data_IF_593543510860
#
_entry.id   IF_593543510860
#
_cell.length_a   1.000
_cell.length_b   1.000
_cell.length_c   1.000
_cell.angle_alpha   90.00
_cell.angle_beta   90.00
_cell.angle_gamma   90.00
#
_symmetry.space_group_name_H-M   'P 1'
#
loop_
_entity.id
_entity.type
_entity.pdbx_description
1 polymer ?
#
# COMPACT_ATOMS: atom_id res chain seq x y z
N UNK A 1 17.92 17.26 33.19
CA UNK A 1 18.04 16.22 32.39
C UNK A 1 19.35 16.46 32.06
N UNK A 2 20.57 15.49 32.16
CA UNK A 2 21.52 15.26 31.48
C UNK A 2 21.43 15.72 29.81
N UNK A 3 21.85 16.53 28.79
CA UNK A 3 21.93 16.21 27.49
C UNK A 3 22.29 14.60 26.86
N UNK A 4 21.28 14.30 25.82
CA UNK A 4 21.55 13.02 25.58
C UNK A 4 21.50 12.88 24.32
N UNK A 5 22.23 11.89 23.41
CA UNK A 5 22.36 12.27 21.65
C UNK A 5 20.65 11.76 21.33
N UNK A 6 20.37 12.29 19.87
CA UNK A 6 19.07 12.24 19.16
C UNK A 6 19.48 10.40 18.49
N UNK A 7 18.98 9.78 18.79
CA UNK A 7 18.49 8.76 18.37
C UNK A 7 18.37 9.26 16.60
N UNK A 8 17.44 9.86 16.01
CA UNK A 8 17.37 10.29 14.72
C UNK A 8 18.44 11.33 13.65
N UNK A 9 18.85 12.10 14.88
CA UNK A 9 19.99 12.90 14.03
C UNK A 9 21.49 13.16 14.69
N UNK A 10 21.75 12.26 16.16
CA UNK A 10 22.61 12.61 16.62
C UNK A 10 22.84 13.63 17.63
N UNK A 11 22.56 14.79 17.05
CA UNK A 11 22.56 15.93 18.18
C UNK A 11 22.11 15.95 19.37
N UNK A 12 22.94 16.02 20.32
CA UNK A 12 22.63 15.92 21.54
C UNK A 12 21.87 17.47 21.66
N UNK A 13 20.51 16.93 22.90
CA UNK A 13 19.58 17.51 23.15
C UNK A 13 19.09 17.33 24.76
N UNK A 14 18.67 18.37 25.53
CA UNK A 14 18.08 17.70 26.67
C UNK A 14 16.49 17.73 26.89
N UNK A 15 16.25 16.42 27.39
CA UNK A 15 15.09 15.83 26.95
C UNK A 15 14.44 15.98 28.37
N UNK A 16 12.81 16.01 28.01
CA UNK A 16 11.75 16.59 28.63
C UNK A 16 11.48 15.87 29.58
N UNK A 17 11.26 14.25 29.40
CA UNK A 17 10.87 13.48 30.18
C UNK A 17 12.51 12.19 30.00
N UNK A 18 12.27 11.70 30.79
CA UNK A 18 13.44 9.94 31.01
C UNK A 18 13.17 9.27 30.04
N UNK A 19 11.92 9.05 28.93
CA UNK A 19 11.92 8.16 28.20
C UNK A 19 11.90 8.90 26.59
N UNK A 20 12.61 10.24 26.56
CA UNK A 20 12.71 10.84 25.19
C UNK A 20 13.74 10.66 24.95
N UNK A 21 13.71 10.37 23.33
CA UNK A 21 14.93 9.56 22.70
C UNK A 21 15.45 10.31 21.89
N UNK A 22 14.12 11.25 21.04
CA UNK A 22 14.81 12.13 20.43
C UNK A 22 14.18 13.93 20.09
N UNK A 23 15.15 14.28 19.48
CA UNK A 23 14.66 15.55 19.58
C UNK A 23 13.36 16.01 19.01
N UNK A 24 13.09 17.31 19.39
CA UNK A 24 11.94 18.17 19.29
C UNK A 24 11.61 17.90 17.70
N UNK A 25 13.00 18.05 17.03
CA UNK A 25 12.84 18.19 15.66
C UNK A 25 11.73 17.75 14.53
N UNK A 26 10.79 18.23 13.73
CA UNK A 26 10.16 17.66 13.13
C UNK A 26 10.13 16.22 12.19
N UNK A 27 11.41 16.63 12.06
CA UNK A 27 11.94 15.50 11.31
C UNK A 27 12.35 13.75 11.70
N UNK A 28 13.22 14.36 13.34
CA UNK A 28 13.69 13.06 14.44
C UNK A 28 12.00 12.30 14.86
N UNK A 29 10.70 13.23 15.54
CA UNK A 29 9.62 12.78 15.56
C UNK A 29 8.70 12.20 14.61
N UNK A 30 8.87 12.29 13.09
CA UNK A 30 8.00 11.75 12.38
C UNK A 30 8.82 10.15 12.73
N UNK A 31 10.46 10.27 12.21
CA UNK A 31 10.83 9.11 12.45
C UNK A 31 11.08 8.08 13.66
N UNK A 32 11.09 8.95 15.14
CA UNK A 32 10.11 7.71 16.03
C UNK A 32 9.09 7.38 15.87
N UNK A 33 7.94 7.93 15.88
CA UNK A 33 6.50 7.89 15.33
C UNK A 33 6.04 6.62 14.28
N UNK A 34 7.05 6.60 12.93
CA UNK A 34 6.80 5.58 12.05
C UNK A 34 7.85 4.73 12.85
N UNK A 35 8.38 4.51 13.15
CA UNK A 35 9.37 3.32 14.04
C UNK A 35 8.30 2.88 14.96
N UNK A 36 7.56 3.21 16.07
CA UNK A 36 6.46 2.59 16.90
C UNK A 36 5.77 2.25 16.11
N UNK A 37 5.14 2.48 15.06
CA UNK A 37 3.56 2.38 14.50
C UNK A 37 4.49 0.92 13.79
N UNK A 38 5.05 0.90 13.25
CA UNK A 38 6.08 -0.11 12.21
C UNK A 38 6.27 -1.40 13.75
N UNK A 39 6.57 -1.19 14.45
CA UNK A 39 6.97 -2.10 15.56
C UNK A 39 5.67 -2.68 15.97
N UNK A 40 4.85 -1.29 16.37
CA UNK A 40 3.14 -2.00 16.87
C UNK A 40 2.74 -2.77 16.08
N UNK A 41 2.59 -2.33 14.51
CA UNK A 41 1.76 -3.45 13.53
C UNK A 41 2.30 -5.05 13.62
N UNK A 42 3.73 -4.76 13.43
CA UNK A 42 4.44 -6.09 13.87
C UNK A 42 4.42 -7.02 14.87
N UNK A 43 3.90 -6.77 16.24
CA UNK A 43 4.32 -7.06 17.58
C UNK A 43 2.91 -7.26 18.27
N UNK A 44 1.85 -6.05 17.91
CA UNK A 44 0.47 -6.51 18.20
C UNK A 44 -0.47 -6.69 17.16
N UNK A 45 -1.31 -8.10 16.93
CA UNK A 45 -2.27 -8.50 15.63
C UNK A 45 -3.67 -7.76 16.11
N UNK A 46 -4.15 -7.19 16.63
CA UNK A 46 -4.95 -6.59 17.53
C UNK A 46 -5.59 -5.50 16.48
N UNK A 47 -4.18 -4.56 17.49
CA UNK A 47 -4.27 -3.37 16.73
C UNK A 47 -3.83 -3.56 15.32
N UNK A 48 -3.06 -4.13 14.57
CA UNK A 48 -3.36 -4.38 13.55
C UNK A 48 -4.73 -4.52 12.43
N UNK A 49 -5.11 -5.67 13.44
CA UNK A 49 -6.62 -5.80 12.94
C UNK A 49 -7.94 -4.47 13.14
N UNK A 50 -7.50 -3.83 14.32
CA UNK A 50 -7.99 -2.54 14.38
C UNK A 50 -7.88 -1.55 13.72
N UNK A 51 -6.85 -1.56 13.13
CA UNK A 51 -6.21 -0.15 11.84
C UNK A 51 -7.36 -0.81 10.75
N UNK A 52 -6.73 -1.48 10.48
CA UNK A 52 -7.66 -2.32 8.99
C UNK A 52 -8.87 -1.71 9.18
N UNK A 53 -9.84 -2.72 10.00
CA UNK A 53 -11.39 -2.44 10.65
C UNK A 53 -11.83 -0.74 10.58
N UNK A 54 -10.76 0.08 10.76
CA UNK A 54 -10.98 1.71 10.96
C UNK A 54 -10.91 2.51 9.56
N UNK A 55 -10.23 1.64 8.73
CA UNK A 55 -9.28 2.25 7.54
C UNK A 55 -10.71 1.96 6.62
N UNK A 56 -11.02 0.32 6.65
CA UNK A 56 -12.35 -0.26 5.74
C UNK A 56 -13.65 0.90 6.08
N UNK A 57 -13.91 1.02 7.43
CA UNK A 57 -14.78 1.81 7.67
C UNK A 57 -14.88 3.04 7.39
N UNK A 58 -13.78 3.83 7.22
CA UNK A 58 -13.42 5.13 6.87
C UNK A 58 -14.04 5.17 5.02
N UNK A 59 -13.29 4.12 4.82
CA UNK A 59 -13.69 3.85 2.98
C UNK A 59 -14.85 3.97 2.09
N UNK A 60 -15.62 2.93 3.36
CA UNK A 60 -17.17 3.13 3.27
C UNK A 60 -17.88 3.77 3.31
N UNK A 61 -17.88 4.78 4.34
CA UNK A 61 -18.60 6.04 4.84
C UNK A 61 -17.59 7.09 3.58
N UNK A 62 -16.55 7.15 3.05
CA UNK A 62 -15.96 8.31 2.58
C UNK A 62 -15.66 7.75 0.89
N UNK A 63 -17.23 6.91 0.13
CA UNK A 63 -16.60 7.19 -1.49
C UNK A 63 -16.35 7.85 -1.95
N UNK A 64 -15.38 8.19 -3.28
CA UNK A 64 -15.21 9.05 -3.77
C UNK A 64 -14.27 10.34 -3.41
N UNK A 65 -13.72 10.04 -1.60
CA UNK A 65 -12.93 11.27 -1.65
C UNK A 65 -11.75 11.56 -2.60
N UNK A 66 -11.13 10.85 -2.35
CA UNK A 66 -9.41 10.38 -3.65
C UNK A 66 -9.58 10.83 -4.63
N UNK A 67 -10.58 10.75 -5.47
CA UNK A 67 -11.24 11.42 -6.70
C UNK A 67 -11.79 12.88 -6.89
N UNK A 68 -12.02 13.19 -5.67
CA UNK A 68 -12.39 14.90 -5.40
C UNK A 68 -11.28 15.63 -4.69
N UNK A 69 -10.44 14.64 -3.92
CA UNK A 69 -9.53 15.27 -3.14
C UNK A 69 -8.40 15.72 -4.61
N UNK A 70 -8.13 14.84 -5.92
CA UNK A 70 -6.81 15.14 -6.55
C UNK A 70 -7.80 16.14 -7.45
N UNK A 71 -8.86 15.81 -7.67
CA UNK A 71 -9.77 17.39 -8.26
C UNK A 71 -9.23 18.52 -8.15
N UNK A 72 -9.60 18.84 -6.38
CA UNK A 72 -9.43 19.74 -5.98
C UNK A 72 -7.75 20.19 -5.83
N UNK A 73 -6.95 19.04 -6.26
CA UNK A 73 -5.25 19.30 -5.50
C UNK A 73 -4.49 18.94 -6.77
N UNK A 74 -4.61 19.44 -7.85
CA UNK A 74 -4.37 18.83 -8.68
C UNK A 74 -2.26 18.95 -9.13
N UNK A 75 -2.05 19.70 -8.64
CA UNK A 75 -0.42 20.00 -8.53
C UNK A 75 -0.14 18.99 -7.61
N UNK A 76 -0.74 18.90 -6.47
CA UNK A 76 0.04 17.84 -5.68
C UNK A 76 0.04 16.47 -6.39
N UNK A 77 -1.54 16.19 -6.96
CA UNK A 77 -1.42 15.04 -7.94
C UNK A 77 -0.75 14.83 -8.79
N UNK A 78 0.02 15.39 -9.34
CA UNK A 78 1.07 15.11 -10.51
C UNK A 78 2.43 15.50 -9.81
N UNK A 79 2.28 15.99 -8.55
CA UNK A 79 3.68 16.22 -8.37
C UNK A 79 4.05 14.34 -7.67
N UNK A 80 3.13 13.68 -7.40
CA UNK A 80 2.57 12.75 -6.22
C UNK A 80 2.95 11.57 -7.85
N UNK A 81 2.21 11.51 -8.83
CA UNK A 81 2.63 10.88 -10.01
C UNK A 81 3.75 10.45 -10.54
N UNK A 82 4.69 11.86 -10.86
CA UNK A 82 6.28 11.77 -10.90
C UNK A 82 6.70 11.08 -10.11
N UNK A 83 7.04 11.04 -8.34
CA UNK A 83 7.30 10.47 -7.66
C UNK A 83 6.95 9.40 -7.64
N UNK A 84 5.61 8.55 -7.70
CA UNK A 84 5.63 7.21 -8.01
C UNK A 84 6.50 6.74 -8.57
N UNK A 85 6.38 7.10 -10.44
CA UNK A 85 7.41 6.62 -11.43
C UNK A 85 8.83 6.66 -11.13
N UNK A 86 9.33 7.48 -10.31
CA UNK A 86 10.70 7.44 -10.01
C UNK A 86 10.92 6.45 -9.25
N UNK A 87 9.73 6.37 -7.71
CA UNK A 87 10.39 4.74 -7.19
C UNK A 87 10.22 3.72 -7.81
N UNK A 88 8.73 3.56 -8.62
CA UNK A 88 8.84 2.26 -9.70
C UNK A 88 10.43 2.22 -10.32
N UNK A 89 10.70 2.59 -10.76
CA UNK A 89 11.91 3.00 -11.71
C UNK A 89 12.74 2.29 -10.87
N UNK A 90 13.18 2.62 -9.92
CA UNK A 90 14.40 2.37 -8.97
C UNK A 90 14.24 1.19 -8.80
N UNK A 91 12.44 0.86 -8.29
CA UNK A 91 12.36 -0.67 -7.45
C UNK A 91 12.61 -1.56 -8.90
N UNK A 92 12.22 -1.41 -10.04
CA UNK A 92 12.40 -2.43 -10.99
C UNK A 92 14.28 -2.68 -11.80
N UNK A 93 15.23 -1.58 -10.86
CA UNK A 93 16.76 -1.88 -11.50
C UNK A 93 17.49 -2.59 -10.36
N UNK A 94 16.45 -2.68 -8.90
CA UNK A 94 16.92 -3.52 -7.90
C UNK A 94 16.16 -5.26 -8.52
N UNK A 95 15.56 -5.29 -8.91
CA UNK A 95 15.10 -6.36 -9.52
C UNK A 95 16.03 -7.45 -10.40
N UNK A 96 17.02 -6.96 -11.12
CA UNK A 96 17.66 -7.55 -12.24
C UNK A 96 18.46 -8.96 -12.20
N UNK A 97 18.62 -9.31 -10.74
CA UNK A 97 18.92 -10.63 -10.42
C UNK A 97 17.86 -11.75 -9.47
N UNK A 98 16.83 -11.50 -9.81
CA UNK A 98 15.53 -12.92 -9.42
C UNK A 98 14.67 -12.92 -10.69
N UNK A 99 14.71 -14.05 -10.96
CA UNK A 99 13.81 -14.48 -12.40
C UNK A 99 12.37 -14.63 -11.62
N UNK A 100 11.54 -14.15 -11.13
CA UNK A 100 10.52 -14.54 -10.40
C UNK A 100 9.36 -13.06 -11.17
N UNK A 101 9.09 -13.07 -12.04
CA UNK A 101 7.89 -12.18 -12.11
C UNK A 101 7.93 -10.84 -12.40
N UNK A 102 7.83 -10.17 -13.41
CA UNK A 102 8.11 -9.02 -14.32
C UNK A 102 7.10 -7.94 -14.31
N UNK A 103 6.23 -8.37 -12.99
CA UNK A 103 5.21 -7.53 -12.78
C UNK A 103 5.15 -7.36 -11.12
N UNK A 104 5.58 -6.56 -10.26
CA UNK A 104 5.41 -5.55 -9.18
C UNK A 104 4.90 -4.71 -9.33
N UNK A 105 4.07 -4.26 -10.14
CA UNK A 105 3.57 -2.70 -10.09
C UNK A 105 2.80 -2.79 -9.15
N UNK A 106 2.61 -1.71 -8.64
CA UNK A 106 1.76 -1.05 -7.26
C UNK A 106 0.10 -1.68 -7.86
N UNK A 107 -0.15 -2.72 -7.29
CA UNK A 107 -1.89 -3.50 -7.40
C UNK A 107 -2.24 -1.58 -6.63
N UNK A 108 -3.07 -1.58 -7.52
CA UNK A 108 -4.15 -0.19 -6.61
C UNK A 108 -4.99 -1.08 -6.48
N UNK A 109 -5.41 -1.45 -5.34
CA UNK A 109 -6.55 -1.83 -4.42
C UNK A 109 -7.81 -1.39 -4.26
N UNK A 110 -7.71 -0.05 -4.91
CA UNK A 110 -8.61 0.54 -4.59
C UNK A 110 -9.98 0.91 -6.42
N UNK A 111 -9.12 0.14 -7.33
CA UNK A 111 -9.12 -0.66 -8.58
C UNK A 111 -10.01 -1.75 -7.98
N UNK A 112 -10.96 -2.27 -6.95
CA UNK A 112 -12.13 -3.23 -7.54
C UNK A 112 -12.88 -2.43 -8.17
N UNK A 113 -12.77 -2.73 -9.79
CA UNK A 113 -13.15 -3.24 -10.80
C UNK A 113 -14.80 -4.09 -10.23
N UNK A 114 -16.09 -3.38 -10.19
CA UNK A 114 -17.00 -4.54 -10.14
C UNK A 114 -16.54 -6.03 -10.50
N UNK A 115 -17.15 -6.85 -9.97
CA UNK A 115 -16.39 -8.30 -10.51
C UNK A 115 -17.59 -8.12 -12.19
N UNK A 116 -16.86 -8.45 -13.13
CA UNK A 116 -16.95 -7.99 -14.34
C UNK A 116 -18.28 -8.91 -14.54
N UNK A 117 -19.72 -8.62 -14.44
CA UNK A 117 -21.14 -8.87 -14.81
C UNK A 117 -21.21 -9.23 -15.77
N UNK A 118 -20.97 -10.32 -15.68
CA UNK A 118 -20.95 -11.41 -17.05
C UNK A 118 -19.50 -11.46 -17.97
N UNK A 119 -18.63 -12.24 -16.99
CA UNK A 119 -17.89 -13.17 -17.86
C UNK A 119 -17.97 -13.95 -18.28
N UNK A 120 -18.65 -13.79 -19.56
CA UNK A 120 -18.91 -14.16 -20.91
C UNK A 120 -17.93 -14.29 -21.89
N UNK A 121 -17.42 -15.39 -22.68
CA UNK A 121 -16.41 -15.30 -23.76
C UNK A 121 -15.73 -16.45 -23.86
N UNK A 122 -14.76 -16.45 -24.71
CA UNK A 122 -13.43 -17.39 -25.15
C UNK A 122 -12.45 -16.88 -24.14
N UNK A 123 -12.08 -17.91 -23.02
CA UNK A 123 -10.76 -17.99 -22.73
C UNK A 123 -9.92 -18.99 -22.85
N UNK A 124 -8.21 -18.73 -22.50
CA UNK A 124 -7.62 -20.00 -22.94
C UNK A 124 -7.37 -20.12 -21.01
N UNK A 125 -7.41 -21.56 -20.82
CA UNK A 125 -6.83 -21.62 -19.62
C UNK A 125 -5.63 -22.58 -19.67
N UNK A 126 -4.26 -21.72 -19.33
CA UNK A 126 -2.85 -22.42 -18.86
C UNK A 126 -2.50 -22.53 -17.76
N UNK A 127 -2.33 -23.53 -17.87
CA UNK A 127 -1.89 -24.22 -15.87
C UNK A 127 -0.18 -24.00 -15.96
N UNK A 128 -0.21 -23.25 -14.30
CA UNK A 128 1.22 -22.79 -14.38
C UNK A 128 1.76 -23.46 -13.58
N UNK A 129 1.33 -24.95 -13.36
CA UNK A 129 2.49 -26.26 -12.77
C UNK A 129 2.24 -27.30 -13.76
N UNK A 130 2.68 -27.33 -14.69
CA UNK A 130 2.74 -28.52 -15.97
C UNK A 130 2.82 -28.76 -17.40
N UNK A 131 3.85 -29.14 -18.07
CA UNK A 131 3.90 -28.83 -19.11
C UNK A 131 3.05 -29.36 -20.24
N UNK A 132 1.56 -28.80 -19.98
CA UNK A 132 0.17 -29.04 -20.69
C UNK A 132 0.46 -27.79 -21.88
N UNK A 133 -0.31 -27.85 -22.84
CA UNK A 133 -0.74 -26.80 -23.94
C UNK A 133 -2.40 -26.62 -23.20
N UNK A 134 -2.65 -24.76 -23.85
CA UNK A 134 -3.26 -24.02 -23.41
C UNK A 134 -4.83 -24.71 -23.82
N UNK A 135 -5.65 -25.02 -22.78
CA UNK A 135 -7.16 -25.18 -23.59
C UNK A 135 -7.88 -23.90 -23.38
N UNK A 136 -8.40 -23.88 -24.40
CA UNK A 136 -9.44 -22.97 -25.10
C UNK A 136 -11.01 -23.77 -23.94
N UNK A 137 -11.56 -22.74 -23.72
CA UNK A 137 -12.62 -22.50 -22.37
C UNK A 137 -13.51 -21.56 -23.13
N UNK A 138 -15.03 -21.71 -22.85
CA UNK A 138 -15.45 -20.79 -23.18
C UNK A 138 -16.48 -20.42 -21.72
N UNK A 139 -16.50 -19.18 -21.37
CA UNK A 139 -17.48 -19.22 -20.10
C UNK A 139 -18.62 -18.40 -20.50
N UNK A 140 -20.19 -18.87 -19.87
CA UNK A 140 -21.17 -18.07 -19.78
C UNK A 140 -21.49 -17.91 -18.87
N UNK A 141 -21.93 -16.61 -18.55
CA UNK A 141 -23.06 -16.40 -17.37
C UNK A 141 -24.16 -16.52 -17.64
N UNK A 142 -24.90 -17.46 -16.83
CA UNK A 142 -26.04 -17.42 -16.42
C UNK A 142 -26.64 -16.43 -15.97
N UNK A 143 -27.87 -15.45 -16.25
CA UNK A 143 -28.55 -14.81 -15.65
C UNK A 143 -29.53 -15.55 -14.36
N UNK A 144 -28.46 -14.63 -13.14
CA UNK A 144 -29.42 -15.06 -11.42
C UNK A 144 -31.16 -15.12 -12.00
N UNK A 145 -31.79 -16.11 -11.75
CA UNK A 145 -33.10 -16.46 -11.30
C UNK A 145 -33.96 -14.96 -10.39
N UNK A 146 -34.58 -14.08 -10.60
CA UNK A 146 -35.30 -12.97 -9.60
C UNK A 146 -36.51 -13.93 -8.56
N UNK A 147 -35.87 -15.19 -7.75
CA UNK A 147 -36.70 -15.13 -6.78
C UNK A 147 -36.39 -14.75 -5.52
#
# INVERSE_FOLDING_TARGET
>A
MEPIPCLGCSTFFIPRNKLQTHCSTPACQRARKASWQRQKLATDPEYAQSQKLSNNKWLANTPNYWKDYRSRNPEKAARNRIFQRIRNRAKARTDKGLDTSRHVGIAKMDARKSLINGLSGEFWLVPMIAKMDAVKIFIAAIPGDPG
#
